data_IF_629344549213
#
_entry.id   IF_629344549213
#
_cell.length_a   1.000
_cell.length_b   1.000
_cell.length_c   1.000
_cell.angle_alpha   90.00
_cell.angle_beta   90.00
_cell.angle_gamma   90.00
#
_symmetry.space_group_name_H-M   'P 1'
#
loop_
_entity.id
_entity.type
_entity.pdbx_description
1 polymer ?
#
# COMPACT_ATOMS: atom_id res chain seq x y z
N UNK A 1 10.87 -11.33 13.62
CA UNK A 1 10.50 -10.24 14.32
C UNK A 1 9.46 -10.37 15.50
N UNK A 2 9.78 -9.94 16.35
CA UNK A 2 8.51 -9.74 17.58
C UNK A 2 7.77 -8.58 16.91
N UNK A 3 6.30 -8.75 17.36
CA UNK A 3 5.22 -7.72 17.14
C UNK A 3 5.89 -6.34 18.01
N UNK A 4 6.82 -6.07 18.33
CA UNK A 4 7.79 -4.38 19.26
C UNK A 4 8.25 -4.34 18.49
N UNK A 5 8.60 -4.97 17.44
CA UNK A 5 10.23 -4.64 16.68
C UNK A 5 9.69 -3.53 15.73
N UNK A 6 10.36 -2.05 16.15
CA UNK A 6 10.12 -0.77 15.46
C UNK A 6 10.44 -1.17 13.99
N UNK A 7 11.61 -2.09 13.68
CA UNK A 7 11.97 -2.00 12.39
C UNK A 7 11.04 -2.63 11.57
N UNK A 8 9.67 -3.64 12.59
CA UNK A 8 8.80 -4.43 11.57
C UNK A 8 8.08 -4.19 10.58
N UNK A 9 7.84 -2.91 10.74
CA UNK A 9 6.74 -1.90 10.01
C UNK A 9 7.60 -1.04 8.77
N UNK A 10 8.73 -0.88 9.09
CA UNK A 10 9.77 -0.65 7.89
C UNK A 10 10.00 -1.03 6.76
N UNK A 11 9.85 -2.95 7.53
CA UNK A 11 10.18 -4.27 6.31
C UNK A 11 8.56 -4.29 5.64
N UNK A 12 7.65 -4.45 6.56
CA UNK A 12 6.14 -4.73 5.84
C UNK A 12 6.28 -3.33 4.93
N UNK A 13 6.55 -2.11 5.46
CA UNK A 13 6.38 -1.11 4.39
C UNK A 13 6.47 -1.34 2.66
N UNK A 14 7.72 -1.80 3.05
CA UNK A 14 9.23 -2.39 1.74
C UNK A 14 8.49 -3.04 1.07
N UNK A 15 7.95 -4.08 1.52
CA UNK A 15 6.85 -5.38 0.96
C UNK A 15 5.77 -5.21 0.62
N UNK A 16 5.10 -4.41 1.72
CA UNK A 16 3.34 -4.66 0.80
C UNK A 16 3.26 -3.03 -0.34
N UNK A 17 4.30 -2.57 -0.43
CA UNK A 17 4.48 -1.17 -1.33
C UNK A 17 3.54 -1.60 -2.43
N UNK A 18 1.88 -1.14 -2.52
CA UNK A 18 1.51 -1.67 -4.63
C UNK A 18 2.54 -0.05 -5.56
N UNK A 19 2.38 0.95 -5.46
CA UNK A 19 3.18 1.84 -5.88
C UNK A 19 4.38 1.76 -5.86
N UNK A 20 5.04 1.76 -6.79
CA UNK A 20 6.80 2.27 -6.70
C UNK A 20 7.58 1.18 -5.65
N UNK A 21 6.79 0.21 -5.82
CA UNK A 21 7.49 -1.03 -5.44
C UNK A 21 8.99 -1.03 -5.99
N UNK A 22 10.28 -1.32 -5.20
CA UNK A 22 11.70 -1.90 -5.44
C UNK A 22 11.83 -2.71 -6.25
N UNK A 23 11.03 -3.77 -6.91
CA UNK A 23 10.86 -4.57 -8.10
C UNK A 23 10.38 -4.27 -9.18
N UNK A 24 9.45 -3.11 -9.21
CA UNK A 24 8.46 -2.95 -10.24
C UNK A 24 9.44 -1.86 -10.86
N UNK A 25 9.26 -2.20 -12.68
CA UNK A 25 10.01 -1.65 -12.93
C UNK A 25 10.03 0.08 -13.28
N UNK A 26 9.37 0.97 -12.70
CA UNK A 26 9.00 2.06 -12.83
C UNK A 26 10.11 3.26 -12.97
N UNK A 27 10.21 3.93 -13.76
CA UNK A 27 10.95 5.22 -13.52
C UNK A 27 11.48 5.67 -12.23
N UNK A 28 12.44 5.81 -11.42
CA UNK A 28 12.27 5.64 -9.83
C UNK A 28 12.38 7.46 -10.36
N UNK A 29 12.49 8.40 -11.03
CA UNK A 29 11.82 9.94 -11.16
C UNK A 29 10.98 10.61 -11.21
N UNK A 30 9.70 9.83 -10.89
CA UNK A 30 8.33 10.26 -10.46
C UNK A 30 8.20 9.75 -9.08
N UNK A 31 7.51 11.40 -8.20
CA UNK A 31 7.04 10.63 -7.24
C UNK A 31 6.02 10.09 -7.31
N UNK A 32 5.48 9.71 -5.96
CA UNK A 32 4.18 8.75 -5.54
C UNK A 32 3.11 10.34 -5.42
N UNK A 33 1.76 9.97 -6.22
CA UNK A 33 0.75 10.99 -5.81
C UNK A 33 0.70 10.49 -4.24
N UNK A 34 -0.71 11.85 -3.36
CA UNK A 34 -0.97 11.40 -2.29
C UNK A 34 -1.71 9.93 -2.21
N UNK A 35 -2.36 9.77 -3.25
CA UNK A 35 -3.15 8.57 -3.34
C UNK A 35 -2.57 7.44 -3.15
N UNK A 36 -1.49 7.26 -4.19
CA UNK A 36 -0.27 6.10 -4.23
C UNK A 36 0.32 6.22 -2.39
N UNK A 37 0.43 6.96 -2.04
CA UNK A 37 1.16 6.94 -0.95
C UNK A 37 0.09 6.52 0.24
N UNK A 38 -1.33 6.73 0.00
CA UNK A 38 -2.19 6.83 1.11
C UNK A 38 -2.26 5.11 0.53
N UNK A 39 -2.89 4.70 -0.52
CA UNK A 39 -2.56 3.29 -0.67
C UNK A 39 -1.76 2.15 -0.05
N UNK A 40 -0.45 2.71 -0.42
CA UNK A 40 0.90 2.16 0.48
C UNK A 40 0.70 1.72 1.72
N UNK A 41 0.41 2.77 2.48
CA UNK A 41 0.27 3.31 4.04
C UNK A 41 -1.01 2.01 4.16
N UNK A 42 -2.40 2.08 3.80
CA UNK A 42 -3.14 1.38 3.95
C UNK A 42 -2.52 -0.44 3.96
N UNK A 43 -2.36 -0.68 2.97
CA UNK A 43 -1.47 -1.93 2.46
C UNK A 43 -0.55 -2.55 3.51
N UNK A 44 0.38 -1.49 4.23
CA UNK A 44 1.23 -1.71 4.95
C UNK A 44 0.56 -2.28 6.65
N UNK A 45 -0.43 -1.38 6.69
CA UNK A 45 -1.14 -1.52 8.18
C UNK A 45 -1.62 -2.99 7.89
N UNK A 46 -2.81 -3.29 6.35
CA UNK A 46 -3.28 -4.36 6.49
C UNK A 46 -2.62 -5.85 6.60
N UNK A 47 -1.26 -6.05 6.37
CA UNK A 47 -0.21 -6.49 6.34
C UNK A 47 0.15 -6.59 7.52
N UNK A 48 0.53 -5.60 8.37
CA UNK A 48 0.73 -5.65 9.59
C UNK A 48 -0.31 -7.06 10.88
N UNK A 49 -1.24 -6.42 10.11
CA UNK A 49 -2.41 -7.54 10.70
C UNK A 49 -2.72 -9.11 10.36
N UNK A 50 -2.57 -8.85 8.77
CA UNK A 50 -2.83 -10.50 8.22
C UNK A 50 -1.36 -10.48 7.19
N UNK A 51 -0.28 -10.89 7.63
CA UNK A 51 0.73 -10.90 7.29
C UNK A 51 1.10 -11.65 5.78
N UNK A 52 0.41 -12.43 5.59
CA UNK A 52 -0.40 -13.49 4.77
C UNK A 52 -0.21 -12.83 3.22
N UNK A 53 -1.29 -11.78 3.50
CA UNK A 53 -1.16 -10.60 2.43
C UNK A 53 0.21 -10.12 1.38
N UNK A 54 1.18 -9.79 1.81
CA UNK A 54 2.44 -10.26 1.44
C UNK A 54 2.91 -10.55 0.29
N UNK A 55 2.50 -12.19 0.06
CA UNK A 55 2.29 -12.66 -0.94
C UNK A 55 1.40 -12.70 -1.92
N UNK A 56 -0.10 -12.12 -1.33
CA UNK A 56 -1.09 -12.41 -2.31
C UNK A 56 -1.34 -11.18 -2.35
N UNK A 57 -0.77 -10.41 -3.41
CA UNK A 57 -0.67 -9.02 -3.99
C UNK A 57 -2.11 -8.65 -4.30
N UNK A 58 -2.80 -10.08 -5.65
CA UNK A 58 -4.22 -9.54 -5.81
C UNK A 58 -5.05 -9.22 -5.21
N UNK A 59 -4.90 -9.86 -4.08
CA UNK A 59 -6.23 -9.59 -2.86
C UNK A 59 -5.79 -8.89 -1.85
N UNK A 60 -4.85 -7.90 -1.87
CA UNK A 60 -4.19 -6.74 -1.29
C UNK A 60 -4.65 -5.68 -1.44
N UNK A 61 -4.43 -5.37 -3.13
CA UNK A 61 -4.35 -4.02 -3.64
C UNK A 61 -6.59 -3.46 -3.34
N UNK A 62 -7.64 -4.82 -3.81
CA UNK A 62 -8.76 -4.26 -3.50
C UNK A 62 -8.75 -3.80 -2.11
N UNK A 63 -8.46 -4.44 -1.36
CA UNK A 63 -8.66 -4.47 0.25
C UNK A 63 -8.05 -2.52 0.78
N UNK A 64 -6.91 -2.39 0.28
CA UNK A 64 -6.11 -1.09 0.32
C UNK A 64 -7.10 -0.21 -0.22
N UNK A 65 -7.44 -0.19 -1.59
CA UNK A 65 -7.70 0.70 -1.81
C UNK A 65 -9.48 1.07 -1.02
N UNK A 66 -10.04 0.10 -0.90
CA UNK A 66 -11.16 -0.09 0.03
C UNK A 66 -11.20 0.90 1.07
N UNK A 67 -10.28 0.55 2.17
CA UNK A 67 -10.15 1.33 3.27
C UNK A 67 -9.45 2.86 3.19
N UNK A 68 -8.73 2.79 1.92
CA UNK A 68 -8.58 4.58 1.21
C UNK A 68 -9.06 5.14 1.10
N UNK A 69 -10.54 4.25 0.77
CA UNK A 69 -11.72 5.41 0.04
C UNK A 69 -13.18 5.31 1.45
N UNK A 70 -12.73 5.05 2.04
CA UNK A 70 -13.53 4.21 3.48
C UNK A 70 -13.10 5.58 4.64
N UNK A 71 -11.76 5.94 4.11
CA UNK A 71 -11.36 6.71 4.99
C UNK A 71 -12.11 8.46 4.62
N UNK A 72 -12.88 8.48 4.10
CA UNK A 72 -13.78 9.61 3.60
C UNK A 72 -12.85 10.56 2.65
N UNK A 73 -11.26 10.04 2.16
CA UNK A 73 -10.59 10.91 1.13
C UNK A 73 -11.30 11.04 -0.33
N UNK A 74 -11.68 11.95 -0.63
CA UNK A 74 -12.44 12.26 -2.11
C UNK A 74 -11.46 12.29 -2.36
N UNK A 75 -10.88 10.93 -3.23
CA UNK A 75 -10.13 11.25 -4.44
C UNK A 75 -11.31 11.14 -5.70
N UNK A 76 -11.02 12.50 -6.25
CA UNK A 76 -11.83 12.95 -7.72
C UNK A 76 -11.81 11.66 -8.78
N UNK A 77 -12.45 11.39 -8.68
CA UNK A 77 -12.99 9.53 -10.04
C UNK A 77 -12.36 10.72 -10.71
N UNK A 78 -11.19 10.14 -11.69
CA UNK A 78 -11.04 10.36 -12.89
C UNK A 78 -12.19 9.78 -13.14
N UNK A 79 -12.98 9.98 -14.06
CA UNK A 79 -14.23 10.02 -14.95
C UNK A 79 -14.19 9.29 -16.04
N UNK A 80 -13.55 7.88 -15.99
CA UNK A 80 -13.69 6.95 -16.99
C UNK A 80 -14.80 6.93 -17.59
N UNK A 81 -15.02 7.77 -18.95
CA UNK A 81 -15.66 7.91 -19.82
C UNK A 81 -15.60 6.56 -20.52
#
# INVERSE_FOLDING_TARGET
MSEDDPRRMDEIRKYAAIYGRFDCKRKPEKPLTLHEVSVNEAAAQICKHIPALLTRRDELFPLARQAVRDSGYPFSKGQSR
#
